data_IF_880976353435
#
_entry.id   IF_880976353435
#
_cell.length_a   1.000
_cell.length_b   1.000
_cell.length_c   1.000
_cell.angle_alpha   90.00
_cell.angle_beta   90.00
_cell.angle_gamma   90.00
#
_symmetry.space_group_name_H-M   'P 1'
#
loop_
_entity.id
_entity.type
_entity.pdbx_description
1 polymer ?
#
# COMPACT_ATOMS: atom_id res chain seq x y z
N UNK A 1 28.59 -55.46 53.69
CA UNK A 1 28.10 -55.55 52.33
C UNK A 1 26.81 -55.00 52.86
N UNK A 2 26.40 -53.72 52.44
CA UNK A 2 26.53 -53.17 51.07
C UNK A 2 26.12 -51.35 51.01
N UNK A 3 26.63 -50.96 50.60
CA UNK A 3 25.97 -49.36 50.39
C UNK A 3 25.44 -49.46 49.32
N UNK A 4 24.48 -48.83 49.09
CA UNK A 4 23.79 -47.82 48.17
C UNK A 4 22.89 -46.80 48.58
N UNK A 5 23.47 -45.86 48.78
CA UNK A 5 22.80 -44.24 48.68
C UNK A 5 21.84 -44.20 47.49
N UNK A 6 20.47 -43.87 47.92
CA UNK A 6 19.80 -43.54 46.34
C UNK A 6 18.84 -41.86 46.62
N UNK A 7 19.41 -41.21 45.60
CA UNK A 7 19.06 -40.33 44.81
C UNK A 7 18.08 -39.26 45.39
N UNK A 8 18.48 -38.01 45.63
CA UNK A 8 18.01 -36.61 45.23
C UNK A 8 17.72 -36.69 44.04
N UNK A 9 16.16 -36.93 43.32
CA UNK A 9 15.68 -36.20 41.84
C UNK A 9 15.61 -34.79 41.68
N UNK A 10 16.19 -34.21 41.49
CA UNK A 10 16.15 -32.88 41.11
C UNK A 10 15.67 -32.58 39.39
N UNK A 11 14.20 -31.45 39.07
CA UNK A 11 13.69 -31.62 38.55
C UNK A 11 14.46 -31.18 37.12
N UNK A 12 14.04 -31.97 36.01
CA UNK A 12 14.27 -31.77 34.68
C UNK A 12 13.31 -30.87 34.16
N UNK A 13 14.96 -29.35 34.05
CA UNK A 13 14.00 -28.21 32.99
C UNK A 13 13.69 -28.54 31.98
N UNK A 14 12.49 -28.89 31.55
CA UNK A 14 12.11 -29.43 30.12
C UNK A 14 12.44 -28.06 29.13
N UNK A 15 13.23 -27.61 28.42
CA UNK A 15 13.65 -26.90 27.85
C UNK A 15 12.72 -26.53 26.25
N UNK A 16 11.83 -25.64 25.89
CA UNK A 16 10.52 -26.07 24.95
C UNK A 16 11.34 -25.91 23.71
N UNK A 17 10.68 -26.67 22.64
CA UNK A 17 11.34 -26.80 21.59
C UNK A 17 11.46 -25.63 20.29
N UNK A 18 12.82 -25.37 20.08
CA UNK A 18 13.35 -24.60 19.11
C UNK A 18 12.80 -24.97 17.67
N UNK A 19 11.69 -24.22 17.20
CA UNK A 19 11.83 -24.16 15.62
C UNK A 19 12.81 -23.74 14.80
N UNK A 20 13.49 -25.16 15.08
CA UNK A 20 14.55 -24.62 12.89
C UNK A 20 13.78 -24.38 11.89
N UNK A 21 13.59 -23.13 11.88
CA UNK A 21 13.86 -23.00 10.43
C UNK A 21 15.07 -23.07 9.61
N UNK A 22 14.35 -24.09 9.09
CA UNK A 22 15.93 -24.58 8.21
C UNK A 22 15.48 -24.44 6.42
N UNK A 23 16.15 -23.56 5.85
CA UNK A 23 16.19 -22.91 4.40
C UNK A 23 17.17 -23.81 3.17
N UNK A 24 16.66 -24.32 1.97
CA UNK A 24 17.07 -24.89 1.09
C UNK A 24 17.89 -24.48 0.40
N UNK A 25 19.55 -24.25 -0.04
CA UNK A 25 20.20 -23.23 -0.46
C UNK A 25 21.00 -24.59 -1.40
N UNK A 26 20.52 -24.46 -2.84
CA UNK A 26 21.70 -24.97 -3.66
C UNK A 26 23.07 -24.29 -4.18
N UNK A 27 23.87 -24.90 -4.06
CA UNK A 27 25.27 -24.65 -4.61
C UNK A 27 25.90 -25.68 -5.76
N UNK A 28 25.70 -25.30 -6.86
CA UNK A 28 26.05 -26.08 -7.77
C UNK A 28 25.09 -26.55 -7.90
N UNK A 29 25.45 -28.54 -8.44
CA UNK A 29 24.15 -29.68 -8.56
C UNK A 29 23.81 -29.74 -7.21
N UNK A 30 24.24 -29.12 -5.97
CA UNK A 30 24.02 -30.04 -4.80
C UNK A 30 22.93 -29.07 -4.00
N UNK A 31 21.83 -29.41 -3.11
CA UNK A 31 21.17 -28.82 -2.17
C UNK A 31 21.89 -29.15 -0.45
N UNK A 32 21.64 -27.82 0.15
CA UNK A 32 22.05 -28.01 1.68
C UNK A 32 21.00 -27.97 2.29
N UNK A 33 20.79 -27.73 3.29
CA UNK A 33 19.87 -27.45 4.13
C UNK A 33 20.81 -26.24 5.29
N UNK A 34 20.11 -25.20 5.37
CA UNK A 34 20.88 -24.44 6.50
C UNK A 34 20.23 -23.84 7.62
N UNK A 35 20.38 -24.20 8.65
CA UNK A 35 19.83 -23.51 9.52
C UNK A 35 20.26 -21.70 10.04
N UNK A 36 19.13 -21.21 9.79
CA UNK A 36 19.68 -19.80 10.05
C UNK A 36 19.96 -19.10 10.92
N UNK A 37 19.01 -20.08 12.28
CA UNK A 37 19.98 -19.80 13.94
C UNK A 37 21.26 -19.46 13.79
N UNK A 38 22.13 -20.71 13.01
CA UNK A 38 23.39 -20.59 13.50
C UNK A 38 24.48 -20.02 12.79
N UNK A 39 24.01 -19.21 11.76
CA UNK A 39 24.16 -17.89 10.82
C UNK A 39 23.85 -16.55 11.16
N UNK A 40 24.15 -15.93 12.05
CA UNK A 40 23.43 -14.57 12.77
C UNK A 40 23.21 -13.70 11.40
N UNK A 41 24.55 -13.47 10.43
CA UNK A 41 24.62 -12.72 9.03
C UNK A 41 23.77 -12.97 8.61
N UNK A 42 23.35 -14.03 7.81
CA UNK A 42 22.46 -15.21 7.21
C UNK A 42 20.90 -14.87 7.55
N UNK A 43 20.78 -15.10 8.78
CA UNK A 43 19.66 -15.15 9.59
C UNK A 43 18.98 -13.51 9.17
N UNK A 44 19.93 -12.46 9.77
CA UNK A 44 19.48 -10.71 9.36
C UNK A 44 19.32 -10.64 8.01
N UNK A 45 19.88 -11.41 7.02
CA UNK A 45 19.90 -11.18 5.82
C UNK A 45 18.67 -11.55 5.24
N UNK A 46 18.18 -12.55 5.27
CA UNK A 46 16.85 -13.50 4.98
C UNK A 46 15.87 -12.57 5.35
N UNK A 47 16.30 -12.26 6.76
CA UNK A 47 15.21 -11.50 7.49
C UNK A 47 14.78 -9.98 6.89
N UNK A 48 15.90 -9.69 6.19
CA UNK A 48 15.93 -8.45 5.43
C UNK A 48 14.99 -8.58 4.27
N UNK A 49 15.84 -9.93 3.23
CA UNK A 49 15.04 -10.20 2.08
C UNK A 49 13.33 -10.28 2.05
N UNK A 50 13.13 -11.04 3.36
CA UNK A 50 12.01 -11.41 3.56
C UNK A 50 10.90 -10.24 3.68
N UNK A 51 11.48 -8.61 4.32
CA UNK A 51 11.29 -7.71 4.64
C UNK A 51 10.98 -6.69 3.24
N UNK A 52 11.90 -6.96 2.53
CA UNK A 52 12.36 -6.11 1.55
C UNK A 52 11.49 -6.96 0.28
N UNK A 53 10.92 -8.22 0.30
CA UNK A 53 10.25 -9.11 -1.06
C UNK A 53 9.05 -8.91 -0.48
N UNK A 54 8.04 -8.49 1.12
CA UNK A 54 6.92 -8.11 1.00
C UNK A 54 6.22 -7.08 -0.08
N UNK A 55 7.37 -5.93 -0.89
CA UNK A 55 6.75 -5.58 -2.18
C UNK A 55 6.58 -6.89 -3.04
N UNK A 56 5.30 -6.81 -3.67
CA UNK A 56 4.89 -8.08 -4.62
C UNK A 56 5.50 -7.46 -6.04
N UNK A 57 6.30 -8.32 -6.78
CA UNK A 57 7.03 -8.05 -7.88
C UNK A 57 6.08 -6.95 -8.81
N UNK A 58 5.31 -7.42 -9.29
CA UNK A 58 4.24 -7.03 -9.61
C UNK A 58 4.09 -5.41 -9.86
N UNK A 59 4.76 -4.51 -8.22
CA UNK A 59 4.06 -3.44 -7.90
C UNK A 59 5.39 -2.81 -8.46
N UNK A 60 6.59 -3.46 -8.35
CA UNK A 60 8.14 -2.69 -8.71
C UNK A 60 8.30 -2.71 -10.10
N UNK A 61 7.38 -3.45 -10.80
CA UNK A 61 7.23 -3.75 -12.54
C UNK A 61 6.46 -2.40 -12.41
N UNK A 62 5.05 -1.96 -12.23
CA UNK A 62 4.40 -1.41 -12.34
C UNK A 62 4.72 0.64 -12.21
N UNK A 63 5.39 0.22 -10.94
CA UNK A 63 6.77 1.95 -10.59
C UNK A 63 7.11 2.06 -11.81
N UNK A 64 8.15 1.08 -12.08
CA UNK A 64 9.47 1.36 -13.32
C UNK A 64 8.49 1.79 -14.11
N UNK A 65 7.18 1.14 -14.79
CA UNK A 65 6.82 1.56 -16.40
C UNK A 65 6.12 3.08 -15.68
N UNK A 66 5.73 3.18 -14.69
CA UNK A 66 5.26 4.74 -14.31
C UNK A 66 6.46 5.90 -14.62
N UNK A 67 7.49 5.27 -14.31
CA UNK A 67 8.75 6.44 -14.08
C UNK A 67 9.13 6.53 -15.64
N UNK A 68 9.31 5.65 -16.68
CA UNK A 68 9.38 5.25 -17.99
C UNK A 68 8.14 6.46 -18.91
N UNK A 69 7.15 6.24 -18.63
CA UNK A 69 6.21 7.09 -19.48
C UNK A 69 6.55 8.89 -18.35
N UNK A 70 6.91 8.74 -17.10
CA UNK A 70 7.10 10.12 -16.75
C UNK A 70 8.42 10.52 -17.55
N UNK A 71 9.80 10.11 -18.07
CA UNK A 71 10.43 10.78 -19.11
C UNK A 71 9.87 10.45 -20.33
N UNK A 72 9.06 10.04 -20.43
CA UNK A 72 8.37 10.14 -21.82
C UNK A 72 7.95 11.11 -22.10
N UNK A 73 6.79 11.67 -21.01
CA UNK A 73 6.29 13.01 -21.07
C UNK A 73 7.34 14.19 -21.28
N UNK A 74 7.79 13.53 -20.06
CA UNK A 74 9.34 14.99 -20.13
C UNK A 74 10.14 15.49 -21.67
N UNK A 75 10.67 14.44 -22.04
CA UNK A 75 10.73 13.93 -23.76
C UNK A 75 10.19 15.02 -24.79
N UNK A 76 8.68 14.35 -24.81
CA UNK A 76 7.58 15.06 -25.73
C UNK A 76 7.32 16.36 -24.91
N UNK A 77 7.67 16.91 -24.54
CA UNK A 77 7.40 17.94 -23.27
C UNK A 77 5.77 18.01 -23.06
N UNK A 78 5.07 17.20 -23.04
CA UNK A 78 3.79 16.81 -22.31
C UNK A 78 3.45 17.67 -21.00
N UNK A 79 2.51 18.47 -20.85
CA UNK A 79 1.98 18.74 -20.06
C UNK A 79 0.63 17.99 -18.58
N UNK A 80 1.17 17.11 -18.13
CA UNK A 80 0.36 16.19 -17.49
C UNK A 80 -0.67 16.91 -16.76
N UNK A 81 -0.13 18.38 -15.95
CA UNK A 81 -0.68 18.56 -15.17
C UNK A 81 -1.44 19.70 -15.58
N UNK A 82 -1.39 20.36 -16.85
CA UNK A 82 -2.09 21.00 -17.20
C UNK A 82 -2.33 22.58 -16.65
N UNK A 83 -1.17 22.88 -15.93
CA UNK A 83 -0.93 23.86 -15.03
C UNK A 83 -0.76 23.48 -13.95
N UNK A 84 -1.64 22.96 -13.36
CA UNK A 84 -2.38 22.79 -12.22
C UNK A 84 -1.11 22.35 -11.09
N UNK A 85 -1.71 23.37 -10.14
CA UNK A 85 -0.29 23.14 -8.40
C UNK A 85 -0.72 21.99 -8.05
N UNK A 86 -0.14 21.69 -6.72
CA UNK A 86 -0.15 20.45 -6.19
C UNK A 86 -1.40 21.23 -5.38
N UNK A 87 -1.91 22.16 -4.82
CA UNK A 87 -3.28 22.50 -3.73
C UNK A 87 -4.23 21.86 -5.12
N UNK A 88 -4.57 22.92 -6.11
CA UNK A 88 -5.77 22.37 -6.93
C UNK A 88 -5.75 20.39 -7.33
N UNK A 89 -4.20 19.87 -7.68
CA UNK A 89 -4.84 18.71 -7.54
C UNK A 89 -5.12 17.79 -5.99
N UNK A 90 -4.73 18.55 -5.19
CA UNK A 90 -5.72 18.13 -3.95
C UNK A 90 -7.13 18.30 -3.89
N UNK A 91 -7.07 19.71 -4.47
CA UNK A 91 -9.06 19.78 -4.62
C UNK A 91 -9.76 18.63 -5.30
N UNK A 92 -8.79 18.36 -6.48
CA UNK A 92 -9.59 17.36 -7.39
C UNK A 92 -9.95 16.41 -6.94
N UNK A 93 -8.94 15.68 -6.08
CA UNK A 93 -8.96 14.25 -5.44
C UNK A 93 -10.05 14.18 -4.75
N UNK A 94 -10.48 15.44 -4.00
CA UNK A 94 -11.53 15.06 -2.91
C UNK A 94 -12.99 15.24 -3.85
N UNK A 95 -13.00 15.68 -5.33
CA UNK A 95 -14.10 16.05 -5.92
C UNK A 95 -14.75 14.38 -6.19
N UNK A 96 -14.47 13.57 -5.37
CA UNK A 96 -14.63 12.53 -5.46
C UNK A 96 -15.82 11.55 -4.10
N UNK A 97 -15.51 12.22 -3.65
CA UNK A 97 -16.41 12.62 -2.32
C UNK A 97 -18.47 12.72 -2.68
N UNK A 98 -19.10 11.97 -2.23
CA UNK A 98 -20.44 12.49 -2.46
C UNK A 98 -20.60 13.50 -1.32
N UNK A 99 -21.55 14.40 -1.77
CA UNK A 99 -21.53 15.36 -0.72
C UNK A 99 -23.26 15.70 -0.64
N UNK A 100 -23.58 16.15 0.82
CA UNK A 100 -24.88 16.26 0.88
C UNK A 100 -25.45 17.52 1.06
N UNK A 101 -26.38 17.91 0.38
CA UNK A 101 -27.04 19.34 0.20
C UNK A 101 -28.27 19.48 0.82
N UNK A 102 -28.52 19.99 2.05
CA UNK A 102 -29.98 20.45 2.36
C UNK A 102 -30.54 21.41 1.93
N UNK A 103 -31.74 20.38 1.05
CA UNK A 103 -32.91 20.83 0.35
C UNK A 103 -34.20 21.04 0.74
N UNK A 104 -35.13 22.05 1.48
CA UNK A 104 -36.49 21.62 2.09
C UNK A 104 -36.51 20.65 2.87
N UNK A 105 -35.25 20.36 4.06
CA UNK A 105 -36.06 18.73 4.96
C UNK A 105 -35.69 17.92 4.46
N UNK A 106 -34.88 17.32 3.37
CA UNK A 106 -34.40 16.02 2.37
C UNK A 106 -33.34 16.27 2.10
N UNK A 107 -32.55 15.33 2.66
CA UNK A 107 -31.06 15.18 2.22
C UNK A 107 -30.98 14.57 0.89
N UNK A 108 -30.41 15.84 -0.11
CA UNK A 108 -30.12 14.86 -1.35
C UNK A 108 -28.26 14.56 -1.55
N UNK A 109 -28.22 13.71 -2.24
CA UNK A 109 -26.83 12.98 -2.16
C UNK A 109 -26.34 13.62 -3.65
N UNK A 110 -25.72 14.64 -3.83
CA UNK A 110 -24.73 15.00 -4.88
C UNK A 110 -23.56 14.30 -4.81
N UNK A 111 -23.64 12.92 -6.10
CA UNK A 111 -22.63 12.27 -6.25
C UNK A 111 -21.27 12.75 -6.99
N UNK A 112 -20.42 12.33 -5.83
CA UNK A 112 -18.69 12.86 -6.41
C UNK A 112 -18.68 12.63 -7.75
N UNK A 113 -17.67 13.41 -8.41
CA UNK A 113 -16.90 12.76 -9.66
C UNK A 113 -15.88 12.24 -9.83
N UNK A 114 -16.24 10.98 -9.31
CA UNK A 114 -14.85 9.72 -9.50
C UNK A 114 -14.14 9.89 -10.67
N UNK A 115 -14.48 10.16 -11.59
CA UNK A 115 -13.59 10.13 -13.34
C UNK A 115 -12.17 11.40 -12.51
N UNK A 116 -13.01 13.01 -12.28
CA UNK A 116 -12.07 13.94 -12.24
C UNK A 116 -11.05 13.62 -10.63
N UNK A 117 -11.81 12.75 -10.18
CA UNK A 117 -10.57 12.37 -8.67
C UNK A 117 -9.56 11.37 -9.23
N UNK A 118 -9.90 10.69 -9.98
CA UNK A 118 -8.68 9.21 -10.69
C UNK A 118 -7.85 10.00 -11.56
N UNK A 119 -7.84 10.94 -12.29
CA UNK A 119 -7.53 12.08 -12.85
C UNK A 119 -6.32 12.42 -12.16
N UNK A 120 -6.86 13.48 -11.10
CA UNK A 120 -6.19 13.84 -9.76
C UNK A 120 -4.96 13.08 -9.24
N UNK A 121 -5.69 11.64 -9.32
CA UNK A 121 -4.57 10.70 -8.53
C UNK A 121 -3.65 10.60 -8.89
N UNK A 122 -3.85 10.35 -10.88
CA UNK A 122 -2.75 10.49 -11.68
C UNK A 122 -2.10 11.17 -11.81
N UNK A 123 -2.23 12.46 -11.35
CA UNK A 123 -1.25 13.67 -11.32
C UNK A 123 -0.51 13.83 -10.22
N UNK A 124 -1.14 13.46 -9.70
CA UNK A 124 -0.20 13.23 -7.81
C UNK A 124 1.03 12.04 -8.21
N UNK A 125 0.25 11.04 -8.78
CA UNK A 125 1.35 10.16 -8.96
C UNK A 125 2.73 11.23 -9.66
N UNK A 126 2.32 11.53 -11.46
CA UNK A 126 3.36 11.79 -11.86
C UNK A 126 3.99 12.99 -11.15
N UNK A 127 3.41 14.25 -10.17
CA UNK A 127 3.58 14.85 -9.40
C UNK A 127 4.51 14.40 -8.48
N UNK A 128 4.71 13.37 -7.37
CA UNK A 128 5.77 12.36 -6.84
C UNK A 128 6.78 11.64 -8.14
N UNK A 129 6.49 11.06 -9.03
CA UNK A 129 7.89 11.06 -9.51
C UNK A 129 9.00 11.97 -10.43
N UNK A 130 8.10 13.00 -10.82
CA UNK A 130 8.94 13.86 -11.42
C UNK A 130 9.05 15.45 -11.37
N UNK A 131 7.72 15.88 -10.01
CA UNK A 131 7.29 17.31 -9.96
C UNK A 131 8.95 17.82 -9.24
N UNK A 132 8.90 19.09 -9.00
CA UNK A 132 10.31 19.95 -8.31
C UNK A 132 8.90 20.42 -7.17
N UNK A 133 9.63 20.22 -5.94
CA UNK A 133 8.89 20.68 -4.83
C UNK A 133 9.56 22.11 -4.04
N UNK A 134 8.94 23.12 -3.55
CA UNK A 134 9.49 24.16 -3.48
C UNK A 134 10.23 24.28 -2.33
N UNK A 135 9.34 23.35 -1.42
CA UNK A 135 9.79 23.69 0.23
C UNK A 135 9.45 21.85 0.33
N UNK A 136 10.52 21.20 0.55
CA UNK A 136 10.63 19.83 0.72
C UNK A 136 9.21 19.07 1.47
N UNK A 137 10.03 19.69 2.96
CA UNK A 137 8.99 19.66 4.10
C UNK A 137 7.85 19.66 4.28
N UNK A 138 7.50 20.93 3.90
CA UNK A 138 5.83 21.54 3.70
C UNK A 138 4.93 20.83 2.76
N UNK A 139 5.86 20.59 1.53
CA UNK A 139 5.22 20.19 0.26
C UNK A 139 4.97 18.44 0.63
N UNK A 140 5.65 17.70 1.08
CA UNK A 140 5.74 16.25 1.46
C UNK A 140 4.74 16.16 2.94
N UNK A 141 4.49 16.79 3.54
CA UNK A 141 3.18 16.75 4.42
C UNK A 141 2.26 16.90 3.93
N UNK A 142 2.03 17.64 2.44
CA UNK A 142 0.91 17.83 1.99
C UNK A 142 0.37 16.29 1.05
N UNK A 143 1.65 16.57 0.75
CA UNK A 143 1.65 15.35 -0.51
C UNK A 143 1.53 13.66 0.68
N UNK A 144 1.91 13.41 2.15
CA UNK A 144 1.40 12.29 2.53
C UNK A 144 0.05 12.60 2.64
N UNK A 145 -0.44 13.54 3.11
CA UNK A 145 -2.20 13.79 3.64
C UNK A 145 -2.88 13.73 1.90
N UNK A 146 -2.46 13.84 1.16
CA UNK A 146 -2.93 13.29 -0.25
C UNK A 146 -2.93 11.94 -0.83
N UNK A 147 -1.94 11.46 -0.09
CA UNK A 147 -1.24 9.41 -0.59
C UNK A 147 -2.30 8.75 0.54
N UNK A 148 -2.34 9.15 1.87
CA UNK A 148 -3.00 9.23 2.63
C UNK A 148 -4.46 9.17 2.59
N UNK A 149 -5.17 10.20 2.03
CA UNK A 149 -6.32 10.49 1.08
C UNK A 149 -6.53 9.19 0.10
N UNK A 150 -5.73 8.74 -0.69
CA UNK A 150 -6.11 7.78 -2.13
C UNK A 150 -6.28 6.35 -1.43
N UNK A 151 -5.46 6.00 -0.54
CA UNK A 151 -5.10 4.83 0.29
C UNK A 151 -6.38 4.13 0.95
N UNK A 152 -7.13 5.65 1.71
CA UNK A 152 -8.19 5.06 2.38
C UNK A 152 -9.24 5.11 1.72
N UNK A 153 -9.68 5.41 0.72
CA UNK A 153 -10.85 5.94 -0.10
C UNK A 153 -11.06 4.61 -1.14
N UNK A 154 -11.09 3.26 -1.00
CA UNK A 154 -11.25 1.88 -1.65
C UNK A 154 -12.87 2.29 -3.04
N UNK A 155 -13.81 2.92 -2.39
CA UNK A 155 -14.87 3.23 -3.50
C UNK A 155 -14.46 4.03 -4.68
N UNK A 156 -13.63 4.94 -4.39
CA UNK A 156 -13.06 6.03 -5.43
C UNK A 156 -11.58 5.47 -6.08
N UNK A 157 -11.19 5.01 -5.44
CA UNK A 157 -9.59 4.27 -6.40
C UNK A 157 -9.22 3.12 -6.01
N UNK A 158 -9.33 2.68 -7.16
CA UNK A 158 -9.28 0.96 -7.08
C UNK A 158 -7.06 0.53 -6.68
N UNK A 159 -7.59 -0.68 -6.23
CA UNK A 159 -6.02 -1.33 -5.41
C UNK A 159 -4.84 -0.82 -6.10
N UNK A 160 -4.86 -0.90 -7.38
CA UNK A 160 -3.39 -0.79 -8.32
C UNK A 160 -2.99 0.69 -8.12
N UNK A 161 -4.21 1.95 -8.44
CA UNK A 161 -3.78 2.93 -7.94
C UNK A 161 -3.64 3.26 -6.87
N UNK A 162 -4.26 2.87 -5.43
CA UNK A 162 -3.90 2.98 -4.28
C UNK A 162 -2.01 2.81 -4.07
N UNK A 163 -1.98 1.53 -4.28
CA UNK A 163 -0.38 1.15 -4.15
C UNK A 163 0.03 1.85 -4.97
N UNK A 164 0.28 1.88 -6.01
CA UNK A 164 1.48 2.89 -7.06
C UNK A 164 1.82 4.40 -6.43
N UNK A 165 0.62 5.13 -5.77
CA UNK A 165 0.14 6.17 -5.34
C UNK A 165 1.70 5.86 -4.24
N UNK A 166 0.96 4.85 -3.30
CA UNK A 166 2.10 4.52 -2.23
C UNK A 166 3.08 4.39 -2.40
N UNK A 167 3.65 3.56 -2.98
CA UNK A 167 5.10 2.75 -3.61
C UNK A 167 5.90 4.20 -4.03
N UNK A 168 5.04 5.13 -5.07
CA UNK A 168 6.26 5.92 -5.53
C UNK A 168 6.27 7.29 -3.80
N UNK A 169 5.51 7.40 -3.32
CA UNK A 169 5.62 8.51 -2.35
C UNK A 169 6.96 7.81 -1.38
N UNK A 170 6.85 6.25 -0.75
CA UNK A 170 7.87 5.39 0.20
C UNK A 170 8.91 5.78 -0.63
N UNK A 171 9.19 5.68 -1.90
CA UNK A 171 10.39 5.85 -3.09
C UNK A 171 10.90 7.14 -3.06
N UNK A 172 10.06 8.57 -3.00
CA UNK A 172 10.84 9.64 -2.98
C UNK A 172 11.00 10.52 -1.61
N UNK A 173 9.57 10.10 -0.55
CA UNK A 173 10.39 10.65 0.35
C UNK A 173 10.95 9.72 1.79
N UNK A 174 11.26 10.31 2.62
CA UNK A 174 12.04 9.68 3.98
C UNK A 174 11.08 9.77 4.94
N UNK A 175 10.07 8.75 4.70
CA UNK A 175 8.65 8.38 5.28
C UNK A 175 9.60 8.25 6.85
N UNK A 176 8.47 8.78 7.55
CA UNK A 176 8.45 8.75 9.35
C UNK A 176 7.68 6.85 9.56
N UNK A 177 8.31 6.75 10.76
CA UNK A 177 7.76 5.46 11.34
C UNK A 177 6.01 5.81 11.78
N UNK A 178 5.15 7.01 12.07
CA UNK A 178 4.09 7.22 12.41
C UNK A 178 3.72 7.09 11.02
N UNK A 179 4.58 7.51 9.71
CA UNK A 179 3.26 7.91 8.62
C UNK A 179 3.27 6.33 7.99
N UNK A 180 4.45 5.35 8.20
CA UNK A 180 4.28 4.58 7.35
C UNK A 180 2.90 3.70 8.08
N UNK A 181 3.18 3.22 9.47
CA UNK A 181 2.08 3.01 10.20
C UNK A 181 0.14 3.42 10.17
N UNK A 182 0.45 4.68 9.79
CA UNK A 182 -1.09 5.33 9.23
C UNK A 182 -1.01 4.54 7.66
N UNK A 183 -0.03 4.43 6.98
CA UNK A 183 -0.19 3.77 5.78
C UNK A 183 -0.47 2.34 5.76
N UNK A 184 0.07 1.81 6.36
CA UNK A 184 -0.38 0.08 6.44
C UNK A 184 -1.45 -0.39 7.27
N UNK A 185 -2.18 0.37 7.89
CA UNK A 185 -3.54 0.72 8.22
C UNK A 185 -4.47 0.01 6.93
N UNK A 186 -4.63 0.50 6.11
CA UNK A 186 -5.23 0.55 5.12
C UNK A 186 -5.12 -0.84 3.81
N UNK A 187 -3.65 -1.31 3.95
CA UNK A 187 -3.07 -2.39 3.13
C UNK A 187 -3.53 -3.61 3.71
N UNK A 188 -4.19 -3.48 5.00
CA UNK A 188 -4.65 -5.07 5.56
C UNK A 188 -5.95 -5.52 5.18
N UNK A 189 -7.10 -4.94 4.25
CA UNK A 189 -7.98 -5.02 3.97
C UNK A 189 -8.30 -6.05 2.51
N UNK A 190 -8.38 -7.18 2.94
CA UNK A 190 -9.05 -8.48 1.77
C UNK A 190 -8.39 -8.50 1.10
N UNK A 191 -6.96 -9.60 0.89
CA UNK A 191 -6.73 -9.91 -0.30
C UNK A 191 -7.48 -10.69 -1.20
N UNK A 192 -8.62 -11.78 -0.85
CA UNK A 192 -9.95 -12.02 -1.29
C UNK A 192 -10.46 -10.86 -2.15
N UNK A 193 -10.74 -9.85 -1.67
CA UNK A 193 -11.42 -8.64 -2.64
C UNK A 193 -10.29 -8.33 -3.49
N UNK A 194 -9.14 -7.89 -2.99
CA UNK A 194 -7.85 -7.86 -4.42
C UNK A 194 -7.97 -8.61 -4.93
N UNK A 195 -8.43 -9.79 -5.36
CA UNK A 195 -8.42 -10.68 -6.37
C UNK A 195 -9.61 -10.33 -7.44
N UNK A 196 -10.46 -9.69 -6.59
CA UNK A 196 -11.63 -9.97 -7.52
C UNK A 196 -11.60 -8.30 -8.10
N UNK A 197 -11.09 -7.36 -7.27
CA UNK A 197 -10.85 -5.81 -7.83
C UNK A 197 -10.17 -5.84 -9.34
N UNK A 198 -8.94 -6.68 -9.41
CA UNK A 198 -8.12 -6.78 -10.16
C UNK A 198 -8.41 -7.78 -11.76
N UNK A 199 -9.08 -8.58 -11.60
CA UNK A 199 -10.45 -8.90 -12.53
C UNK A 199 -11.02 -8.10 -13.08
N UNK A 200 -11.44 -7.07 -12.74
CA UNK A 200 -13.03 -6.10 -13.09
C UNK A 200 -12.17 -5.02 -13.42
N UNK A 201 -10.68 -4.54 -13.40
CA UNK A 201 -10.15 -3.57 -14.00
C UNK A 201 -10.52 -3.21 -16.12
N UNK A 202 -11.86 -3.81 -15.95
CA UNK A 202 -11.76 -3.07 -17.42
C UNK A 202 -13.03 -1.91 -17.24
N UNK A 203 -12.20 -0.68 -17.81
CA UNK A 203 -12.90 0.17 -18.19
C UNK A 203 -14.34 0.63 -18.63
N UNK A 204 -15.43 0.26 -18.21
CA UNK A 204 -16.98 0.75 -18.62
C UNK A 204 -17.88 1.04 -18.15
N UNK A 205 -17.98 0.59 -16.58
CA UNK A 205 -19.32 0.03 -16.23
C UNK A 205 -19.50 1.37 -15.79
N UNK A 206 -20.95 2.21 -15.59
CA UNK A 206 -21.31 2.97 -14.78
C UNK A 206 -21.50 2.62 -13.59
N UNK A 207 -21.47 2.34 -12.19
CA UNK A 207 -21.84 1.75 -11.16
C UNK A 207 -23.01 2.18 -10.66
N UNK A 208 -24.24 1.73 -11.08
CA UNK A 208 -25.62 2.22 -10.83
C UNK A 208 -25.69 2.38 -9.52
N UNK A 209 -25.67 2.81 -8.51
CA UNK A 209 -26.33 1.99 -7.18
C UNK A 209 -27.48 1.70 -6.87
N UNK A 210 -27.87 0.51 -6.32
CA UNK A 210 -29.10 -0.03 -5.80
C UNK A 210 -29.80 1.07 -4.78
N UNK A 211 -30.90 1.52 -5.44
CA UNK A 211 -31.99 2.39 -4.79
C UNK A 211 -32.89 1.77 -3.55
N UNK A 212 -32.01 1.74 -2.40
CA UNK A 212 -32.65 1.96 -1.44
C UNK A 212 -34.02 1.54 -0.97
N UNK A 213 -35.22 1.59 -1.75
CA UNK A 213 -36.72 1.87 -1.46
C UNK A 213 -36.74 1.92 -0.36
N UNK A 214 -36.95 3.47 0.94
CA UNK A 214 -37.04 3.46 2.21
C UNK A 214 -38.51 3.86 2.44
N UNK A 215 -38.91 2.56 2.35
CA UNK A 215 -40.18 2.38 3.06
C UNK A 215 -40.78 2.82 4.24
N UNK A 216 -40.76 3.95 5.01
CA UNK A 216 -41.09 3.76 6.26
C UNK A 216 -42.58 4.53 5.97
N UNK A 217 -43.97 3.70 6.63
CA UNK A 217 -44.93 3.68 7.26
C UNK A 217 -45.25 4.09 8.49
N UNK A 218 -45.43 5.85 9.11
CA UNK A 218 -46.50 5.98 9.64
C UNK A 218 -47.43 7.10 9.57
#
# INVERSE_FOLDING_TARGET
MAEASNLLKSPKVTEPPHLTTTTPIKIGDKNYHIELSKIPYLSAFANFETKAQTQPKDLVHDLAQHHALCETYEFLCVDVLSGQSLSEVIGDLKSGKDDYELEYKYYRTIKGNKSKARDAAYKLLHLILSGEFKDEKKDSAKVYNAVMFVVSHANTFKWRTRKVVRAAYEERFVVSVKQTAGLDKWEKTDAAKLAKEDDEDVTTEEEDSPQYGSDYSD
#
